data_IF_159406514214
#
_entry.id   IF_159406514214
#
_cell.length_a   1.000
_cell.length_b   1.000
_cell.length_c   1.000
_cell.angle_alpha   90.00
_cell.angle_beta   90.00
_cell.angle_gamma   90.00
#
_symmetry.space_group_name_H-M   'P 1'
#
loop_
_entity.id
_entity.type
_entity.pdbx_description
1 polymer ?
#
# COMPACT_ATOMS: atom_id res chain seq x y z
N UNK A 1 19.12 -11.07 7.95
CA UNK A 1 19.62 -11.26 6.59
C UNK A 1 18.76 -11.85 5.68
N UNK A 2 18.47 -13.34 5.81
CA UNK A 2 17.49 -13.98 5.33
C UNK A 2 15.72 -13.78 5.55
N UNK A 3 15.41 -13.32 6.74
CA UNK A 3 14.02 -13.02 6.78
C UNK A 3 14.04 -11.41 5.44
N UNK A 4 15.04 -10.47 6.03
CA UNK A 4 14.79 -9.02 5.01
C UNK A 4 14.61 -10.01 3.80
N UNK A 5 15.33 -11.04 3.30
CA UNK A 5 15.40 -11.23 2.16
C UNK A 5 14.07 -12.19 1.35
N UNK A 6 13.20 -12.39 2.26
CA UNK A 6 11.96 -13.36 2.18
C UNK A 6 10.90 -11.93 2.08
N UNK A 7 11.23 -10.95 2.87
CA UNK A 7 10.32 -10.18 2.94
C UNK A 7 10.31 -9.19 1.92
N UNK A 8 11.66 -9.17 1.24
CA UNK A 8 12.00 -8.49 -0.86
C UNK A 8 10.79 -9.13 -1.41
N UNK A 9 11.09 -10.86 -1.37
CA UNK A 9 10.93 -11.61 -2.12
C UNK A 9 9.43 -11.86 -2.17
N UNK A 10 8.60 -11.53 -1.04
CA UNK A 10 7.19 -11.51 -0.91
C UNK A 10 6.06 -10.73 -1.05
N UNK A 11 6.95 -9.45 -1.28
CA UNK A 11 6.33 -8.42 -2.02
C UNK A 11 5.10 -8.49 -2.84
N UNK A 12 4.06 -7.76 -2.60
CA UNK A 12 2.79 -8.27 -3.44
C UNK A 12 2.70 -7.24 -4.74
N UNK A 13 2.16 -7.32 -5.76
CA UNK A 13 2.40 -6.90 -6.91
C UNK A 13 1.07 -6.14 -7.22
N UNK A 14 0.62 -4.77 -7.52
CA UNK A 14 -0.30 -4.66 -7.80
C UNK A 14 -0.69 -3.64 -8.91
N UNK A 15 -1.48 -4.49 -10.46
CA UNK A 15 -1.51 -3.70 -11.03
C UNK A 15 -2.43 -2.80 -11.67
N UNK A 16 -1.81 -1.48 -11.50
CA UNK A 16 -2.57 0.07 -11.99
C UNK A 16 -2.31 0.34 -13.32
N UNK A 17 -3.52 0.35 -14.20
CA UNK A 17 -3.77 0.19 -15.57
C UNK A 17 -4.01 2.22 -15.69
N UNK A 18 -4.45 2.52 -14.89
CA UNK A 18 -4.61 3.97 -15.12
C UNK A 18 -3.12 4.68 -14.67
N UNK A 19 -1.96 4.33 -13.86
CA UNK A 19 -1.30 5.20 -13.71
C UNK A 19 0.24 4.75 -14.94
N UNK A 20 -0.36 3.75 -15.97
CA UNK A 20 0.89 3.02 -16.66
C UNK A 20 0.92 4.13 -17.86
N UNK A 21 1.55 3.62 -18.48
CA UNK A 21 1.86 4.68 -20.05
C UNK A 21 1.56 3.39 -20.93
N UNK A 22 1.19 4.02 -22.27
CA UNK A 22 0.67 3.56 -23.93
C UNK A 22 -0.10 2.21 -23.03
N UNK A 23 0.35 0.93 -23.45
CA UNK A 23 -0.32 -0.34 -23.29
C UNK A 23 -0.02 -0.92 -22.14
N UNK A 24 1.15 -0.58 -21.22
CA UNK A 24 1.92 -1.07 -20.12
C UNK A 24 1.01 -0.58 -18.96
N UNK A 25 0.56 -1.45 -17.67
CA UNK A 25 0.09 -0.95 -16.57
C UNK A 25 1.64 -0.89 -15.72
N UNK A 26 0.90 0.61 -14.85
CA UNK A 26 1.52 0.15 -13.90
C UNK A 26 2.10 -0.73 -13.10
N UNK A 27 3.37 -1.52 -11.90
CA UNK A 27 3.49 -2.37 -11.07
C UNK A 27 3.93 -1.92 -10.17
N UNK A 28 2.79 -1.57 -8.94
CA UNK A 28 3.13 -1.41 -7.82
C UNK A 28 3.39 -2.34 -6.83
N UNK A 29 4.64 -2.11 -6.36
CA UNK A 29 4.94 -3.52 -5.43
C UNK A 29 5.08 -3.04 -3.88
N UNK A 30 4.54 -3.93 -3.00
CA UNK A 30 4.05 -3.35 -1.78
C UNK A 30 4.62 -4.50 -0.72
N UNK A 31 5.71 -4.34 0.61
CA UNK A 31 5.94 -4.78 1.06
C UNK A 31 4.75 -5.25 2.18
N UNK A 32 4.87 -6.06 3.26
CA UNK A 32 3.87 -6.66 4.06
C UNK A 32 3.77 -5.61 5.27
N UNK A 33 3.09 -5.43 5.44
CA UNK A 33 2.59 -4.28 6.79
C UNK A 33 2.96 -4.58 7.95
N UNK A 34 4.14 -3.56 8.27
CA UNK A 34 4.84 -3.80 9.72
C UNK A 34 3.91 -3.52 10.15
N UNK A 35 3.96 -3.84 12.08
CA UNK A 35 3.48 -3.29 13.11
C UNK A 35 3.90 -1.48 13.17
N UNK A 36 4.91 -1.53 12.89
CA UNK A 36 5.35 -0.20 12.67
C UNK A 36 4.61 0.60 11.47
N UNK A 37 4.20 0.75 10.74
CA UNK A 37 3.57 0.94 9.57
C UNK A 37 1.96 1.07 10.49
N UNK A 38 1.44 0.09 10.64
CA UNK A 38 0.05 0.30 11.65
C UNK A 38 -0.01 1.47 12.57
N UNK A 39 0.91 1.41 13.43
CA UNK A 39 1.01 1.99 14.33
C UNK A 39 1.26 3.81 14.28
N UNK A 40 2.14 3.62 13.02
CA UNK A 40 2.11 5.14 12.47
C UNK A 40 1.10 5.84 12.12
N UNK A 41 0.14 4.56 11.65
CA UNK A 41 -1.19 4.84 10.76
C UNK A 41 -2.23 5.21 11.73
N UNK A 42 -2.49 4.21 12.87
CA UNK A 42 -3.27 4.44 13.70
C UNK A 42 -3.01 5.45 14.77
N UNK A 43 -2.06 6.39 14.59
CA UNK A 43 -1.64 7.46 15.34
C UNK A 43 -2.15 8.60 15.17
N UNK A 44 -2.34 8.71 13.63
CA UNK A 44 -2.89 10.12 12.51
C UNK A 44 -4.33 9.54 12.01
N UNK A 45 -4.49 8.41 11.95
CA UNK A 45 -6.01 7.94 11.64
C UNK A 45 -6.50 7.00 13.00
N UNK A 46 -6.91 7.52 14.04
CA UNK A 46 -7.16 6.37 14.69
C UNK A 46 -8.37 5.57 14.30
N UNK A 47 -8.69 3.95 14.47
CA UNK A 47 -9.44 3.74 14.15
C UNK A 47 -9.44 3.17 12.52
N UNK A 48 -8.61 3.59 12.21
CA UNK A 48 -8.64 3.64 10.53
C UNK A 48 -8.52 1.70 9.95
N UNK A 49 -8.34 0.91 10.63
CA UNK A 49 -8.41 -0.97 10.71
C UNK A 49 -10.09 -0.86 10.40
N UNK A 50 -10.77 -0.08 11.15
CA UNK A 50 -12.08 -0.30 10.95
C UNK A 50 -12.35 0.22 10.22
N UNK A 51 -12.15 2.02 9.85
CA UNK A 51 -13.34 3.04 9.21
C UNK A 51 -12.26 3.70 8.42
N UNK A 52 -11.55 3.10 7.59
CA UNK A 52 -10.65 3.38 6.85
C UNK A 52 -10.96 4.58 5.92
N UNK A 53 -10.68 5.96 6.19
CA UNK A 53 -10.88 7.48 5.55
C UNK A 53 -9.95 7.43 3.78
N UNK A 54 -10.16 8.28 3.31
CA UNK A 54 -9.71 8.68 2.24
C UNK A 54 -8.26 9.18 2.29
N UNK A 55 -8.05 9.73 3.51
CA UNK A 55 -7.07 10.81 3.90
C UNK A 55 -5.75 9.50 4.58
N UNK A 56 -6.10 8.24 5.09
CA UNK A 56 -5.77 7.47 5.53
C UNK A 56 -5.56 6.09 4.21
N UNK A 57 -6.04 5.96 3.13
CA UNK A 57 -5.81 4.80 2.37
C UNK A 57 -4.72 5.81 1.45
N UNK A 58 -4.58 7.19 1.15
CA UNK A 58 -3.86 7.60 0.49
C UNK A 58 -2.44 7.97 1.35
N UNK A 59 -2.52 8.11 2.45
CA UNK A 59 -1.11 7.59 3.10
C UNK A 59 -0.65 6.72 3.69
N UNK A 60 -1.56 5.33 3.08
CA UNK A 60 -0.78 4.21 3.28
C UNK A 60 -0.54 4.18 1.68
N UNK A 61 -0.53 4.29 0.73
CA UNK A 61 -0.60 4.03 -1.25
C UNK A 61 1.03 4.96 -0.79
N UNK A 62 1.26 6.08 -0.21
CA UNK A 62 2.45 7.18 -0.18
C UNK A 62 3.34 6.00 0.43
N UNK A 63 2.92 5.91 1.64
CA UNK A 63 4.12 5.22 2.60
C UNK A 63 4.13 3.60 2.09
N UNK A 64 3.66 2.63 1.03
CA UNK A 64 3.75 1.64 0.79
C UNK A 64 4.31 1.06 -0.62
N UNK A 65 3.47 2.24 -1.67
CA UNK A 65 3.93 1.73 -2.94
C UNK A 65 5.67 2.24 -3.25
N UNK A 66 6.07 1.26 -3.70
CA UNK A 66 6.81 1.16 -4.39
C UNK A 66 7.19 0.37 -5.96
N UNK A 67 8.23 0.96 -6.21
CA UNK A 67 9.10 0.20 -7.40
C UNK A 67 9.66 -0.88 -7.46
N UNK A 68 10.00 -1.88 -8.46
CA UNK A 68 10.41 -3.47 -8.62
C UNK A 68 12.00 -3.27 -7.93
N UNK A 69 12.73 -2.09 -7.96
CA UNK A 69 14.39 -1.74 -6.80
C UNK A 69 13.86 -1.39 -5.62
N UNK A 70 12.48 -1.35 -5.42
CA UNK A 70 12.72 -1.08 -3.67
C UNK A 70 12.22 0.57 -3.50
N UNK A 71 12.65 1.52 -4.89
CA UNK A 71 12.41 3.22 -4.43
C UNK A 71 10.92 3.65 -4.57
N UNK A 72 10.81 4.29 -3.31
CA UNK A 72 9.18 5.07 -3.81
C UNK A 72 8.56 5.55 -4.80
N UNK A 73 7.62 5.43 -5.08
CA UNK A 73 6.60 5.67 -6.06
C UNK A 73 5.98 7.14 -5.70
N UNK A 74 5.45 7.39 -4.64
CA UNK A 74 5.35 8.83 -4.34
C UNK A 74 6.21 9.09 -2.92
N UNK A 75 5.89 10.30 -2.60
CA UNK A 75 6.12 11.37 -1.50
C UNK A 75 5.21 12.09 -0.89
N UNK A 76 5.12 12.65 -0.17
CA UNK A 76 4.05 13.62 0.66
C UNK A 76 3.76 14.74 -0.14
N UNK A 77 4.37 15.14 -1.08
CA UNK A 77 4.25 16.18 -2.40
C UNK A 77 3.29 15.32 -3.67
N UNK A 78 3.16 14.61 -3.87
CA UNK A 78 1.99 13.75 -4.71
C UNK A 78 0.94 13.73 -3.82
N UNK A 79 0.97 13.79 -2.46
CA UNK A 79 -0.36 13.33 -1.78
C UNK A 79 -2.53 14.52 -2.86
N UNK A 80 -1.32 15.87 -3.03
CA UNK A 80 -2.76 16.50 -4.37
C UNK A 80 -3.28 15.56 -5.60
N UNK A 81 -2.25 15.23 -6.36
CA UNK A 81 -2.29 14.49 -6.87
C UNK A 81 -3.23 13.31 -6.78
N UNK A 82 -3.00 12.17 -5.67
CA UNK A 82 -4.03 11.21 -5.36
C UNK A 82 -5.05 11.55 -4.74
N UNK A 83 -5.40 12.64 -3.93
CA UNK A 83 -6.36 13.21 -3.65
C UNK A 83 -7.35 13.67 -5.36
N UNK A 84 -6.97 14.05 -6.31
CA UNK A 84 -7.54 14.35 -7.56
C UNK A 84 -7.99 12.51 -8.25
N UNK A 85 -7.57 11.56 -8.02
CA UNK A 85 -7.57 10.11 -8.40
C UNK A 85 -9.46 9.69 -8.36
N UNK A 86 -9.91 9.10 -8.77
CA UNK A 86 -11.18 8.63 -8.59
C UNK A 86 -11.13 7.50 -6.98
N UNK A 87 -11.90 7.67 -6.27
CA UNK A 87 -12.06 6.78 -5.00
C UNK A 87 -12.43 5.12 -5.40
N UNK A 88 -12.79 4.92 -6.56
CA UNK A 88 -13.22 3.77 -6.96
C UNK A 88 -11.24 3.16 -7.29
N UNK A 89 -10.51 4.14 -7.48
CA UNK A 89 -9.25 3.58 -8.05
C UNK A 89 -8.53 3.56 -6.80
N UNK A 90 -8.72 4.89 -5.96
CA UNK A 90 -7.87 4.65 -4.37
C UNK A 90 -8.24 3.65 -3.47
N UNK A 91 -9.25 3.52 -3.31
CA UNK A 91 -10.30 2.49 -2.34
C UNK A 91 -9.53 0.93 -2.76
N UNK A 92 -9.52 0.23 -3.95
CA UNK A 92 -8.73 -0.50 -4.75
C UNK A 92 -7.75 -0.86 -4.82
N UNK A 93 -6.62 0.31 -4.27
CA UNK A 93 -5.34 -0.21 -4.66
C UNK A 93 -5.16 -0.11 -3.37
N UNK A 94 -5.72 0.98 -2.07
CA UNK A 94 -5.33 0.56 -0.68
C UNK A 94 -5.98 -0.52 -0.03
N UNK A 95 -7.04 -0.93 -0.65
CA UNK A 95 -7.79 -2.43 -0.52
C UNK A 95 -6.87 -3.34 -0.37
N UNK A 96 -6.26 -3.54 -1.68
CA UNK A 96 -5.21 -4.26 -2.08
C UNK A 96 -4.06 -4.51 -0.90
N UNK A 97 -3.66 -3.27 -0.70
CA UNK A 97 -2.28 -3.48 0.23
C UNK A 97 -2.86 -3.99 2.09
N UNK A 98 -4.26 -3.13 2.18
CA UNK A 98 -4.54 -3.98 3.51
C UNK A 98 -5.00 -5.35 3.42
N UNK A 99 -5.17 -6.08 2.02
CA UNK A 99 -5.17 -8.01 2.43
C UNK A 99 -3.82 -8.68 3.02
N UNK A 100 -2.48 -7.86 2.99
CA UNK A 100 -1.15 -7.81 3.18
C UNK A 100 -1.23 -8.34 4.80
N UNK A 101 -2.26 -7.36 5.45
CA UNK A 101 -2.60 -7.70 6.73
C UNK A 101 -3.19 -8.99 6.96
N UNK A 102 -4.20 -8.92 6.07
CA UNK A 102 -5.57 -10.37 6.25
C UNK A 102 -4.60 -11.28 6.36
N UNK A 103 -3.90 -11.45 5.44
CA UNK A 103 -3.27 -12.57 4.81
C UNK A 103 -2.54 -12.89 5.95
N UNK A 104 -1.14 -12.38 7.06
CA UNK A 104 -0.74 -12.64 8.19
C UNK A 104 -1.94 -12.86 9.12
N UNK A 105 -3.19 -12.31 9.62
CA UNK A 105 -3.80 -12.49 10.67
C UNK A 105 -4.51 -13.97 10.41
N UNK A 106 -4.69 -14.35 9.18
CA UNK A 106 -5.35 -15.81 8.73
C UNK A 106 -4.26 -16.71 9.04
N UNK A 107 -2.98 -16.50 8.41
CA UNK A 107 -1.46 -17.29 8.75
C UNK A 107 -1.89 -17.45 10.71
N UNK A 108 -1.99 -16.60 11.46
CA UNK A 108 -1.81 -16.47 12.81
C UNK A 108 -2.58 -17.37 13.35
N UNK A 109 -3.54 -17.26 12.53
CA UNK A 109 -4.76 -18.41 13.31
C UNK A 109 -5.06 -19.76 13.28
N UNK A 110 -4.06 -20.39 12.36
CA UNK A 110 -3.78 -21.82 12.00
C UNK A 110 -3.11 -22.13 13.17
#
# INVERSE_FOLDING_TARGET
KRIAEKRQANRKQIEVVEWGEDDAPLIVYVGMLTAADVSKLQRKYPGFLNNPTVDAMIDLIIMKAESKEGDKLFTLEDKPFLMRESITLVSRVAGEMFSTVESVESLGND
#
